data_IF_333801926279
#
_entry.id   IF_333801926279
#
_cell.length_a   1.000
_cell.length_b   1.000
_cell.length_c   1.000
_cell.angle_alpha   90.00
_cell.angle_beta   90.00
_cell.angle_gamma   90.00
#
_symmetry.space_group_name_H-M   'P 1'
#
loop_
_entity.id
_entity.type
_entity.pdbx_description
1 polymer ?
#
# COMPACT_ATOMS: atom_id res chain seq x y z
N UNK A 1 17.34 -22.74 29.37
CA UNK A 1 16.63 -21.37 28.56
C UNK A 1 16.90 -21.91 27.16
N UNK A 2 16.24 -22.50 26.29
CA UNK A 2 16.03 -22.19 24.70
C UNK A 2 16.30 -21.30 23.98
N UNK A 3 16.78 -20.69 22.86
CA UNK A 3 16.38 -19.61 22.16
C UNK A 3 16.16 -20.38 21.21
N UNK A 4 14.30 -20.01 20.99
CA UNK A 4 13.78 -20.15 19.66
C UNK A 4 14.12 -19.63 18.43
N UNK A 5 15.33 -19.98 18.30
CA UNK A 5 15.20 -18.99 16.89
C UNK A 5 14.33 -19.70 15.87
N UNK A 6 13.33 -18.79 15.43
CA UNK A 6 12.03 -19.31 14.24
C UNK A 6 13.04 -19.09 12.92
N UNK A 7 12.47 -20.45 11.63
CA UNK A 7 13.37 -20.59 10.93
C UNK A 7 12.74 -19.81 9.92
N UNK A 8 13.36 -18.96 8.95
CA UNK A 8 12.69 -18.16 8.14
C UNK A 8 11.79 -18.67 7.42
N UNK A 9 10.26 -17.78 7.28
CA UNK A 9 9.40 -19.10 6.58
C UNK A 9 10.55 -18.78 4.70
N UNK A 10 9.90 -20.18 3.88
CA UNK A 10 10.42 -20.13 3.07
C UNK A 10 9.99 -18.44 1.77
N UNK A 11 9.14 -18.22 2.38
CA UNK A 11 8.59 -16.72 1.22
C UNK A 11 9.18 -15.90 1.86
N UNK A 12 10.12 -15.79 2.80
CA UNK A 12 10.59 -14.38 3.70
C UNK A 12 12.27 -14.84 2.82
N UNK A 13 12.43 -16.26 3.12
CA UNK A 13 13.76 -16.61 2.50
C UNK A 13 13.84 -16.34 0.45
N UNK A 14 12.59 -16.28 -0.03
CA UNK A 14 12.68 -15.63 -1.19
C UNK A 14 12.54 -14.33 -1.92
N UNK A 15 11.62 -13.96 -0.81
CA UNK A 15 11.66 -12.18 -0.60
C UNK A 15 13.28 -11.56 -0.69
N UNK A 16 14.01 -12.04 0.61
CA UNK A 16 15.52 -11.72 0.79
C UNK A 16 16.13 -12.24 -0.91
N UNK A 17 16.34 -13.01 -1.14
CA UNK A 17 17.08 -13.03 -2.78
C UNK A 17 16.53 -12.73 -3.59
N UNK A 18 15.22 -12.26 -4.10
CA UNK A 18 14.90 -11.28 -4.52
C UNK A 18 15.22 -10.08 -4.54
N UNK A 19 15.31 -9.34 -3.38
CA UNK A 19 15.68 -8.64 -3.28
C UNK A 19 17.35 -7.61 -3.42
N UNK A 20 18.16 -9.00 -3.31
CA UNK A 20 19.47 -8.71 -3.19
C UNK A 20 19.40 -9.24 -5.05
N UNK A 21 19.45 -9.83 -5.52
CA UNK A 21 19.49 -9.43 -6.92
C UNK A 21 18.82 -8.47 -7.50
N UNK A 22 17.80 -7.52 -7.01
CA UNK A 22 17.58 -6.65 -7.10
C UNK A 22 18.50 -5.31 -7.19
N UNK A 23 19.11 -5.30 -5.82
CA UNK A 23 19.96 -4.47 -5.26
C UNK A 23 21.47 -4.66 -5.88
N UNK A 24 21.79 -5.99 -6.24
CA UNK A 24 22.89 -6.26 -7.39
C UNK A 24 22.82 -5.82 -8.80
N UNK A 25 21.62 -5.74 -9.23
CA UNK A 25 21.18 -5.22 -10.58
C UNK A 25 21.77 -3.78 -10.77
N UNK A 26 20.89 -3.37 -9.43
CA UNK A 26 20.93 -1.56 -9.48
C UNK A 26 22.47 -1.02 -9.35
N UNK A 27 22.98 -1.77 -8.59
CA UNK A 27 24.67 -1.60 -8.13
C UNK A 27 25.50 -1.47 -9.55
N UNK A 28 24.62 -2.71 -10.59
CA UNK A 28 25.40 -2.75 -11.91
C UNK A 28 25.35 -1.26 -12.52
N UNK A 29 23.99 -0.81 -12.76
CA UNK A 29 23.65 0.07 -13.24
C UNK A 29 24.04 1.48 -12.78
N UNK A 30 24.42 1.50 -11.55
CA UNK A 30 25.16 2.49 -11.09
C UNK A 30 26.80 2.88 -11.63
N UNK A 31 27.26 1.81 -11.78
CA UNK A 31 28.00 1.81 -12.40
C UNK A 31 28.30 2.41 -13.71
N UNK A 32 27.52 1.51 -14.64
CA UNK A 32 27.09 1.96 -15.60
C UNK A 32 26.94 3.25 -16.09
N UNK A 33 25.80 3.65 -14.96
CA UNK A 33 25.58 5.37 -14.94
C UNK A 33 26.83 6.26 -14.88
N UNK A 34 27.73 5.83 -13.97
CA UNK A 34 28.91 6.62 -13.66
C UNK A 34 30.02 6.54 -14.49
N UNK A 35 30.33 5.60 -15.39
CA UNK A 35 30.66 5.53 -16.55
C UNK A 35 30.53 6.37 -17.81
N UNK A 36 29.13 6.49 -17.84
CA UNK A 36 28.26 7.39 -19.01
C UNK A 36 28.43 8.36 -18.90
N UNK A 37 28.85 9.30 -17.55
CA UNK A 37 29.02 10.28 -17.17
C UNK A 37 30.22 10.83 -17.35
N UNK A 38 31.04 9.87 -17.56
CA UNK A 38 33.08 10.03 -17.54
C UNK A 38 32.90 10.68 -19.16
N UNK A 39 32.07 9.39 -20.34
CA UNK A 39 32.16 9.87 -21.45
C UNK A 39 31.42 11.01 -22.09
N UNK A 40 30.67 11.34 -21.22
CA UNK A 40 29.35 12.84 -21.28
C UNK A 40 30.35 13.78 -20.97
N UNK A 41 30.99 14.03 -19.92
CA UNK A 41 32.34 14.96 -19.58
C UNK A 41 33.09 15.24 -20.98
N UNK A 42 34.06 13.98 -21.10
CA UNK A 42 34.57 14.00 -22.17
C UNK A 42 34.18 15.13 -23.60
N UNK A 43 32.79 14.53 -23.82
CA UNK A 43 32.47 15.25 -24.75
C UNK A 43 31.88 16.21 -24.67
N UNK A 44 31.67 16.98 -22.95
CA UNK A 44 30.93 18.19 -23.09
C UNK A 44 32.38 19.18 -23.75
N UNK A 45 33.25 18.70 -23.06
CA UNK A 45 35.24 19.18 -23.26
C UNK A 45 35.14 19.28 -24.46
N UNK A 46 35.38 18.63 -25.31
CA UNK A 46 34.96 18.50 -26.83
C UNK A 46 34.38 19.51 -27.31
N UNK A 47 32.92 19.50 -27.46
CA UNK A 47 32.03 20.31 -27.63
C UNK A 47 32.49 21.97 -27.50
N UNK A 48 32.88 22.27 -25.94
CA UNK A 48 33.46 23.53 -25.45
C UNK A 48 34.61 24.06 -26.44
N UNK A 49 35.36 22.98 -26.48
CA UNK A 49 36.83 23.74 -27.79
C UNK A 49 36.13 23.88 -28.83
N UNK A 50 35.31 23.49 -29.27
CA UNK A 50 34.62 23.35 -30.49
C UNK A 50 33.91 24.90 -30.95
N UNK A 51 33.58 25.86 -29.36
CA UNK A 51 32.50 26.83 -29.01
C UNK A 51 31.12 26.22 -29.25
N UNK A 52 30.83 25.19 -29.20
CA UNK A 52 29.40 24.96 -29.28
C UNK A 52 28.77 24.56 -28.06
N UNK A 53 28.49 26.10 -27.47
CA UNK A 53 28.30 26.32 -25.99
C UNK A 53 26.47 25.68 -25.86
N UNK A 54 25.32 25.97 -27.17
CA UNK A 54 23.95 25.16 -27.37
C UNK A 54 24.40 23.92 -26.81
N UNK A 55 24.81 23.04 -27.79
CA UNK A 55 25.36 21.63 -27.28
C UNK A 55 25.94 21.10 -25.76
N UNK A 56 26.61 22.04 -25.16
CA UNK A 56 26.61 21.78 -24.07
C UNK A 56 25.54 22.37 -23.11
N UNK A 57 25.11 22.83 -22.82
CA UNK A 57 23.94 22.97 -22.26
C UNK A 57 23.11 22.23 -22.57
N UNK A 58 22.23 21.59 -24.37
CA UNK A 58 21.22 20.43 -23.74
C UNK A 58 22.16 19.55 -23.25
N UNK A 59 23.37 18.92 -23.26
CA UNK A 59 24.02 17.94 -22.64
C UNK A 59 24.17 17.90 -20.98
N UNK A 60 24.01 19.37 -20.72
CA UNK A 60 23.68 19.42 -19.19
C UNK A 60 22.25 19.12 -18.78
N UNK A 61 21.36 19.84 -19.23
CA UNK A 61 20.07 19.56 -18.87
C UNK A 61 19.90 17.68 -19.10
N UNK A 62 20.38 17.44 -19.89
CA UNK A 62 20.65 15.79 -20.31
C UNK A 62 20.77 15.06 -18.81
N UNK A 63 22.06 15.46 -18.05
CA UNK A 63 22.75 15.27 -16.99
C UNK A 63 21.44 15.20 -15.92
N UNK A 64 21.29 16.19 -16.09
CA UNK A 64 20.66 17.02 -15.03
C UNK A 64 19.13 15.83 -14.53
N UNK A 65 18.83 14.95 -15.54
CA UNK A 65 17.99 14.19 -15.58
C UNK A 65 18.15 12.87 -15.11
N UNK A 66 19.54 12.48 -15.34
CA UNK A 66 19.94 11.13 -15.63
C UNK A 66 19.91 11.50 -13.93
N UNK A 67 20.81 12.11 -13.55
CA UNK A 67 21.37 12.26 -11.99
C UNK A 67 19.85 12.29 -11.30
N UNK A 68 18.78 12.79 -11.41
CA UNK A 68 17.69 12.89 -10.84
C UNK A 68 17.00 11.18 -10.74
N UNK A 69 17.09 10.56 -12.03
CA UNK A 69 16.90 8.95 -12.33
C UNK A 69 17.72 8.26 -11.39
N UNK A 70 18.98 8.77 -11.09
CA UNK A 70 19.83 7.64 -10.56
C UNK A 70 19.55 7.87 -8.96
N UNK A 71 19.23 8.95 -8.75
CA UNK A 71 19.06 9.24 -6.78
C UNK A 71 18.04 8.31 -6.51
N UNK A 72 16.75 8.29 -7.56
CA UNK A 72 15.40 7.12 -7.61
C UNK A 72 16.14 5.93 -7.52
N UNK A 73 16.71 5.45 -8.26
CA UNK A 73 17.41 4.05 -8.63
C UNK A 73 18.07 3.70 -6.81
N UNK A 74 18.70 4.90 -6.46
CA UNK A 74 19.63 4.33 -5.42
C UNK A 74 18.50 4.38 -4.21
N UNK A 75 17.28 5.30 -3.81
CA UNK A 75 16.39 5.44 -3.00
C UNK A 75 15.77 4.04 -2.97
N UNK A 76 15.50 3.53 -4.08
CA UNK A 76 14.53 2.61 -4.52
C UNK A 76 15.33 1.16 -3.69
N UNK A 77 16.54 1.33 -4.08
CA UNK A 77 17.11 -0.10 -3.61
C UNK A 77 17.76 0.06 -2.12
N UNK A 78 17.82 0.93 -1.75
CA UNK A 78 17.61 0.71 -0.22
C UNK A 78 16.34 0.60 0.55
N UNK A 79 15.39 1.18 -0.43
CA UNK A 79 13.69 0.30 0.57
C UNK A 79 13.38 -0.69 0.25
N UNK A 80 13.90 -1.37 -0.76
CA UNK A 80 14.11 -2.67 -1.19
C UNK A 80 14.58 -3.69 0.33
N UNK A 81 15.77 -3.40 0.44
CA UNK A 81 16.61 -3.59 1.02
C UNK A 81 16.21 -3.93 2.82
N UNK A 82 15.52 -3.05 3.09
CA UNK A 82 14.54 -2.97 4.54
C UNK A 82 13.67 -3.50 4.17
N UNK A 83 12.91 -3.39 3.61
CA UNK A 83 11.51 -3.63 3.72
C UNK A 83 11.73 -5.63 3.52
N UNK A 84 12.70 -6.11 2.61
CA UNK A 84 12.90 -7.81 2.94
C UNK A 84 13.57 -8.16 4.01
N UNK A 85 14.44 -7.59 4.83
CA UNK A 85 14.77 -7.53 5.98
C UNK A 85 13.82 -7.23 7.28
N UNK A 86 12.72 -6.48 7.53
CA UNK A 86 11.92 -6.52 8.42
C UNK A 86 10.71 -7.52 7.79
N UNK A 87 10.64 -7.93 6.77
CA UNK A 87 9.47 -8.69 6.35
C UNK A 87 9.56 -9.68 7.33
N UNK A 88 8.10 -10.08 8.64
CA UNK A 88 7.83 -11.77 9.11
C UNK A 88 7.06 -11.74 8.47
N UNK A 89 6.56 -12.89 7.52
CA UNK A 89 5.07 -13.65 7.48
C UNK A 89 4.33 -13.73 8.62
N UNK A 90 3.01 -12.80 8.91
CA UNK A 90 2.51 -13.49 10.06
C UNK A 90 1.84 -15.03 10.12
N UNK A 91 2.45 -15.84 10.81
CA UNK A 91 1.76 -17.27 10.87
C UNK A 91 0.10 -16.79 11.67
N UNK A 92 -0.73 -16.88 10.24
CA UNK A 92 -2.00 -16.93 10.21
C UNK A 92 -2.43 -18.36 10.44
N UNK A 93 -2.73 -18.76 11.24
CA UNK A 93 -3.35 -20.04 11.42
C UNK A 93 -4.76 -19.76 10.48
N UNK A 94 -4.55 -20.83 9.36
CA UNK A 94 -5.49 -20.95 8.87
C UNK A 94 -6.28 -21.67 8.94
N UNK A 95 -7.35 -22.02 9.95
CA UNK A 95 -8.11 -23.19 10.42
C UNK A 95 -8.91 -24.35 9.75
N UNK A 96 -7.70 -23.95 8.63
CA UNK A 96 -8.60 -25.38 7.59
C UNK A 96 -7.27 -25.44 6.59
N UNK A 97 -6.06 -25.54 7.22
CA UNK A 97 -4.75 -26.30 7.11
C UNK A 97 -5.04 -27.65 6.69
N UNK A 98 -4.73 -28.22 5.47
CA UNK A 98 -4.96 -29.44 5.17
C UNK A 98 -6.02 -30.25 4.30
N UNK A 99 -7.35 -29.32 4.71
CA UNK A 99 -8.48 -29.36 3.97
C UNK A 99 -8.35 -28.70 2.34
N UNK A 100 -8.80 -29.97 1.64
CA UNK A 100 -8.74 -29.88 0.35
C UNK A 100 -9.77 -28.72 -0.01
N UNK A 101 -9.91 -27.66 -0.61
CA UNK A 101 -10.42 -26.52 -1.31
C UNK A 101 -11.99 -27.14 -2.06
N UNK A 102 -13.17 -26.76 -0.74
CA UNK A 102 -14.26 -26.93 -1.37
C UNK A 102 -14.70 -25.97 -2.68
N UNK A 103 -15.00 -26.72 -2.98
CA UNK A 103 -15.41 -26.08 -4.82
C UNK A 103 -14.87 -26.32 -5.95
N UNK A 104 -15.02 -27.12 -6.38
CA UNK A 104 -14.35 -27.65 -7.59
C UNK A 104 -15.86 -27.05 -8.96
N UNK A 105 -16.75 -26.99 -8.11
CA UNK A 105 -17.33 -25.93 -9.46
C UNK A 105 -17.13 -24.74 -9.72
N UNK A 106 -17.26 -24.12 -11.03
CA UNK A 106 -16.58 -22.95 -11.77
C UNK A 106 -17.62 -22.15 -11.78
N UNK A 107 -18.14 -21.86 -10.52
CA UNK A 107 -18.91 -20.48 -10.45
C UNK A 107 -17.82 -19.15 -11.07
N UNK A 108 -18.16 -18.53 -12.48
CA UNK A 108 -17.44 -17.48 -12.89
C UNK A 108 -17.55 -16.33 -11.55
N UNK A 109 -16.15 -16.29 -10.76
CA UNK A 109 -16.28 -15.52 -9.86
C UNK A 109 -15.64 -14.31 -10.73
N UNK A 110 -16.59 -13.19 -10.66
CA UNK A 110 -16.73 -11.62 -11.45
C UNK A 110 -16.12 -11.00 -10.03
N UNK A 111 -14.93 -10.72 -10.00
CA UNK A 111 -14.21 -9.88 -9.35
C UNK A 111 -15.07 -8.49 -9.44
N UNK A 112 -16.22 -7.92 -8.69
CA UNK A 112 -16.80 -7.14 -8.37
C UNK A 112 -16.11 -6.04 -7.51
N UNK A 113 -15.26 -6.44 -6.88
CA UNK A 113 -14.59 -6.12 -5.44
C UNK A 113 -13.42 -5.05 -5.80
N UNK A 114 -14.30 -3.84 -5.69
CA UNK A 114 -13.06 -2.45 -5.81
C UNK A 114 -12.52 -2.58 -4.63
N UNK A 115 -11.08 -2.61 -4.70
CA UNK A 115 -10.27 -2.68 -3.36
C UNK A 115 -10.56 -1.49 -2.14
N UNK A 116 -11.10 -1.57 -1.00
CA UNK A 116 -11.45 -0.73 -0.05
C UNK A 116 -10.30 -0.63 0.91
N UNK A 117 -9.62 0.15 1.30
CA UNK A 117 -8.61 0.24 2.10
C UNK A 117 -9.07 0.40 3.68
N UNK A 118 -10.02 0.53 3.87
CA UNK A 118 -10.91 0.47 5.28
C UNK A 118 -11.39 -0.85 5.29
N UNK A 119 -10.88 -1.25 6.97
CA UNK A 119 -11.15 -2.77 7.07
C UNK A 119 -13.06 -2.12 7.88
N UNK A 120 -13.51 -2.02 7.81
CA UNK A 120 -14.90 -2.00 8.62
C UNK A 120 -15.64 -0.62 7.66
N UNK A 121 -16.92 -0.71 7.28
CA UNK A 121 -17.75 -0.14 6.51
C UNK A 121 -18.22 0.76 7.33
N UNK A 122 -18.92 0.52 8.87
CA UNK A 122 -19.86 1.01 9.72
C UNK A 122 -19.23 1.36 11.43
N UNK A 123 -19.37 2.53 11.50
CA UNK A 123 -18.82 2.19 12.83
C UNK A 123 -19.77 1.46 13.85
N UNK A 124 -18.57 0.18 14.79
CA UNK A 124 -19.47 -0.51 15.62
C UNK A 124 -19.51 -0.03 16.90
N UNK A 125 -19.97 1.74 17.20
CA UNK A 125 -20.45 1.83 18.38
C UNK A 125 -21.67 2.55 18.12
N UNK A 126 -21.25 3.15 16.86
CA UNK A 126 -22.78 4.30 16.36
C UNK A 126 -24.11 3.52 15.40
N UNK A 127 -23.23 2.77 14.53
CA UNK A 127 -23.83 2.16 12.91
C UNK A 127 -23.93 2.95 12.12
N UNK A 128 -23.25 4.46 12.29
CA UNK A 128 -23.23 5.06 11.20
C UNK A 128 -22.04 4.78 10.09
N UNK A 129 -23.04 4.45 8.81
CA UNK A 129 -21.63 4.30 7.85
C UNK A 129 -20.27 5.03 8.13
N UNK A 130 -19.15 4.71 7.69
CA UNK A 130 -18.27 5.29 7.77
C UNK A 130 -17.62 6.78 6.90
N UNK A 131 -18.42 6.53 5.90
CA UNK A 131 -18.97 7.58 5.16
C UNK A 131 -19.33 8.85 5.51
N UNK A 132 -20.47 8.88 6.69
CA UNK A 132 -21.11 9.59 6.83
C UNK A 132 -20.58 10.18 8.59
N UNK A 133 -19.53 9.48 9.03
CA UNK A 133 -19.12 9.80 10.17
C UNK A 133 -18.09 11.58 9.99
N UNK A 134 -18.53 12.41 11.14
CA UNK A 134 -18.42 13.67 11.45
C UNK A 134 -16.81 13.71 11.87
N UNK A 135 -16.42 13.00 12.62
CA UNK A 135 -14.80 13.04 12.77
C UNK A 135 -14.14 11.62 13.01
N UNK A 136 -13.99 10.76 11.53
CA UNK A 136 -13.29 9.71 11.97
C UNK A 136 -12.59 9.60 12.54
N UNK A 137 -11.90 8.60 13.23
CA UNK A 137 -10.73 8.27 14.11
C UNK A 137 -10.75 6.92 13.67
N UNK A 138 -9.29 6.40 13.60
CA UNK A 138 -8.84 4.93 13.36
C UNK A 138 -7.74 4.28 14.77
N UNK A 139 -8.19 3.26 15.25
CA UNK A 139 -7.46 2.94 16.02
C UNK A 139 -5.71 2.06 15.18
N UNK A 140 -4.52 2.71 15.38
CA UNK A 140 -3.24 2.76 15.04
C UNK A 140 -3.00 0.98 14.83
N UNK A 141 -3.95 0.10 16.12
CA UNK A 141 -3.21 -0.82 16.54
C UNK A 141 -3.95 -1.98 15.62
N UNK A 142 -4.97 -2.00 15.04
CA UNK A 142 -6.33 -2.43 14.61
C UNK A 142 -6.90 -2.15 13.63
N UNK A 143 -6.43 -0.82 13.19
CA UNK A 143 -7.23 -0.22 12.01
C UNK A 143 -8.87 0.34 11.70
N UNK A 144 -9.69 0.02 12.60
CA UNK A 144 -10.94 -0.01 12.68
C UNK A 144 -11.45 1.30 12.84
N UNK A 145 -11.92 1.78 12.36
CA UNK A 145 -12.67 3.26 11.87
C UNK A 145 -13.93 3.94 12.94
N UNK A 146 -13.73 4.38 14.06
CA UNK A 146 -14.90 5.29 14.53
C UNK A 146 -15.42 6.48 14.67
N UNK A 147 -16.46 7.08 15.07
CA UNK A 147 -16.79 8.11 15.17
C UNK A 147 -16.01 8.71 16.63
N UNK A 148 -15.60 10.11 16.66
CA UNK A 148 -14.81 10.25 17.79
C UNK A 148 -14.79 10.37 19.53
N UNK A 149 -15.91 11.18 19.16
CA UNK A 149 -16.87 11.40 20.84
C UNK A 149 -17.19 10.40 21.37
N UNK A 150 -18.27 9.15 20.64
CA UNK A 150 -18.50 7.80 21.40
C UNK A 150 -17.10 7.33 21.73
N UNK A 151 -16.39 6.57 20.85
CA UNK A 151 -15.22 6.40 21.11
C UNK A 151 -13.81 6.18 22.38
N UNK A 152 -14.09 7.65 22.31
CA UNK A 152 -13.20 8.57 23.62
C UNK A 152 -14.05 8.20 24.97
N UNK A 153 -15.71 8.21 25.07
CA UNK A 153 -15.88 7.95 25.61
C UNK A 153 -16.46 6.38 26.42
N UNK A 154 -16.12 5.90 25.60
CA UNK A 154 -16.30 4.09 25.93
C UNK A 154 -15.27 3.84 26.16
N UNK A 155 -13.66 4.04 25.48
CA UNK A 155 -12.39 4.19 26.45
C UNK A 155 -12.34 4.41 28.01
N UNK A 156 -12.92 5.73 27.74
CA UNK A 156 -12.78 6.09 29.43
C UNK A 156 -14.15 5.20 30.24
N UNK A 157 -14.89 4.52 30.06
CA UNK A 157 -15.93 3.95 30.87
C UNK A 157 -15.52 2.26 30.90
N UNK A 158 -14.52 1.62 29.90
CA UNK A 158 -14.64 0.51 30.23
C UNK A 158 -13.31 -0.12 30.91
N UNK A 159 -12.97 0.50 32.10
CA UNK A 159 -11.58 0.50 32.37
C UNK A 159 -11.92 -1.14 33.29
N UNK A 160 -10.42 -1.47 33.25
CA UNK A 160 -9.13 -1.14 33.24
C UNK A 160 -8.77 -1.23 31.79
N UNK A 161 -9.57 -2.37 30.73
CA UNK A 161 -9.13 -2.69 29.52
C UNK A 161 -10.35 -2.76 28.63
N UNK A 162 -10.19 -1.60 27.74
CA UNK A 162 -11.06 -0.81 26.99
C UNK A 162 -11.03 -1.65 25.92
N UNK A 163 -11.65 -3.18 25.11
CA UNK A 163 -11.36 -3.77 24.21
C UNK A 163 -11.59 -3.01 22.98
N UNK A 164 -11.70 -3.61 21.92
CA UNK A 164 -12.09 -2.81 20.63
C UNK A 164 -13.17 -3.87 20.02
N UNK A 165 -14.24 -2.58 20.50
CA UNK A 165 -15.78 -2.90 20.05
C UNK A 165 -16.00 -3.95 18.96
N UNK A 166 -15.43 -3.96 17.93
CA UNK A 166 -15.13 -5.25 16.81
C UNK A 166 -14.93 -6.81 17.29
N UNK A 167 -16.26 -7.48 17.05
CA UNK A 167 -16.19 -8.67 17.43
C UNK A 167 -14.96 -9.56 17.04
N UNK A 168 -14.02 -10.43 17.82
CA UNK A 168 -12.81 -10.97 17.59
C UNK A 168 -11.70 -10.30 17.49
N UNK A 169 -11.70 -8.67 17.65
CA UNK A 169 -10.53 -8.18 18.01
C UNK A 169 -10.05 -8.25 19.07
N UNK A 170 -8.48 -8.78 19.21
CA UNK A 170 -8.38 -9.02 20.46
C UNK A 170 -7.56 -7.79 21.33
N UNK A 171 -7.56 -6.13 20.42
CA UNK A 171 -6.74 -5.24 20.96
C UNK A 171 -7.43 -4.58 21.91
N UNK A 172 -6.41 -3.87 23.01
CA UNK A 172 -7.31 -3.21 23.79
C UNK A 172 -6.87 -1.41 23.07
N UNK A 173 -7.78 -0.66 23.14
CA UNK A 173 -7.89 0.78 22.83
C UNK A 173 -7.01 1.60 23.89
N UNK A 174 -6.31 2.40 23.47
CA UNK A 174 -5.83 3.60 24.32
C UNK A 174 -6.22 4.91 23.42
N UNK A 175 -6.14 6.02 24.70
CA UNK A 175 -6.65 7.44 23.79
C UNK A 175 -5.61 8.09 22.68
N UNK A 176 -4.14 7.57 23.05
CA UNK A 176 -3.19 7.98 22.41
C UNK A 176 -3.38 7.21 20.97
N UNK A 177 -3.76 6.19 20.80
CA UNK A 177 -3.48 5.23 19.33
C UNK A 177 -5.11 5.26 18.91
N UNK A 178 -5.88 5.96 19.11
CA UNK A 178 -7.11 6.44 18.68
C UNK A 178 -7.15 7.38 17.72
N UNK A 179 -6.63 7.87 16.64
CA UNK A 179 -6.23 9.31 15.62
C UNK A 179 -7.05 9.34 14.87
N UNK A 180 -7.30 10.58 13.87
CA UNK A 180 -7.42 11.02 12.66
C UNK A 180 -6.16 10.87 12.09
N UNK A 181 -5.74 9.96 11.27
CA UNK A 181 -3.90 10.23 10.49
C UNK A 181 -4.42 11.09 9.14
N UNK A 182 -3.45 11.11 8.69
CA UNK A 182 -3.42 12.25 7.26
C UNK A 182 -4.29 11.33 5.70
N UNK A 183 -4.24 9.89 6.15
CA UNK A 183 -4.46 8.88 4.78
C UNK A 183 -6.06 8.81 5.01
N UNK A 184 -6.74 8.78 6.60
CA UNK A 184 -8.28 8.23 6.34
C UNK A 184 -9.31 8.99 6.16
N UNK A 185 -9.19 10.19 5.99
CA UNK A 185 -10.09 10.62 5.20
C UNK A 185 -9.82 11.21 3.84
N UNK A 186 -9.17 10.62 3.10
CA UNK A 186 -8.59 10.25 1.66
C UNK A 186 -9.30 9.17 1.05
N UNK A 187 -9.41 8.08 2.39
CA UNK A 187 -9.87 6.60 1.79
C UNK A 187 -10.96 6.61 1.97
N UNK A 188 -11.81 7.61 2.95
CA UNK A 188 -13.61 7.66 3.39
C UNK A 188 -13.47 8.46 1.96
N UNK A 189 -13.53 9.55 1.41
CA UNK A 189 -13.28 10.33 0.70
C UNK A 189 -13.53 9.55 -1.39
N UNK A 190 -12.60 8.62 -1.36
CA UNK A 190 -12.66 6.98 -2.50
C UNK A 190 -13.13 6.45 -2.08
N UNK A 191 -13.87 5.90 -1.10
CA UNK A 191 -15.10 5.15 -0.41
C UNK A 191 -16.73 6.09 -0.88
N UNK A 192 -16.49 7.31 -0.58
CA UNK A 192 -17.67 8.08 -1.41
C UNK A 192 -17.96 8.30 -2.61
N UNK A 193 -16.62 8.47 -3.65
CA UNK A 193 -16.92 8.15 -4.86
C UNK A 193 -16.97 6.97 -5.54
N UNK A 194 -16.37 6.06 -4.78
CA UNK A 194 -16.82 4.46 -5.41
C UNK A 194 -18.69 4.15 -5.21
N UNK A 195 -19.23 4.80 -4.22
CA UNK A 195 -20.38 4.65 -3.96
C UNK A 195 -21.26 5.22 -5.01
N UNK A 196 -21.07 6.51 -5.21
CA UNK A 196 -21.55 7.94 -6.36
C UNK A 196 -21.37 6.91 -7.70
N UNK A 197 -20.45 6.42 -8.06
CA UNK A 197 -19.59 5.47 -9.74
C UNK A 197 -20.87 4.39 -9.41
N UNK A 198 -20.98 3.61 -8.09
CA UNK A 198 -21.96 2.89 -8.49
C UNK A 198 -23.50 2.43 -8.82
N UNK A 199 -23.57 4.16 -8.23
CA UNK A 199 -25.42 4.39 -8.59
C UNK A 199 -25.30 4.61 -10.26
N UNK A 200 -24.28 5.04 -10.38
CA UNK A 200 -24.14 5.47 -12.35
C UNK A 200 -24.49 4.92 -12.98
N UNK A 201 -23.77 3.12 -12.27
CA UNK A 201 -23.63 2.05 -13.09
C UNK A 201 -24.81 0.95 -13.47
N UNK A 202 -25.99 1.55 -12.42
CA UNK A 202 -27.04 0.74 -12.42
C UNK A 202 -28.35 1.12 -13.31
N UNK A 203 -27.58 2.01 -14.25
CA UNK A 203 -28.52 2.16 -15.26
C UNK A 203 -28.47 1.18 -16.09
N UNK A 204 -28.59 0.21 -16.59
CA UNK A 204 -28.64 -0.51 -17.63
C UNK A 204 -30.11 -0.84 -18.13
N UNK A 205 -30.07 0.23 -19.55
CA UNK A 205 -31.70 0.20 -19.95
C UNK A 205 -31.29 -1.14 -20.91
N UNK A 206 -32.73 -1.66 -20.16
CA UNK A 206 -33.21 -3.27 -20.47
C UNK A 206 -33.84 -3.17 -22.68
N UNK A 207 -32.97 -3.43 -23.68
CA UNK A 207 -33.68 -3.18 -24.71
C UNK A 207 -33.84 -4.93 -25.28
N UNK A 208 -34.76 -5.49 -24.49
CA UNK A 208 -35.29 -6.54 -24.85
C UNK A 208 -37.02 -6.06 -25.40
N UNK A 209 -37.16 -4.74 -26.50
CA UNK A 209 -38.23 -5.88 -27.52
C UNK A 209 -37.72 -6.67 -28.49
N UNK A 210 -38.56 -7.91 -28.81
CA UNK A 210 -38.80 -8.49 -29.50
C UNK A 210 -39.57 -8.01 -30.18
N UNK A 211 -39.43 -7.86 -31.26
CA UNK A 211 -40.72 -7.54 -32.70
C UNK A 211 -41.36 -8.94 -32.84
N UNK A 212 -42.48 -8.94 -32.14
CA UNK A 212 -43.73 -10.12 -32.78
C UNK A 212 -44.46 -9.49 -33.76
N UNK A 213 -43.76 -9.80 -35.60
CA UNK A 213 -44.19 -9.93 -36.95
C UNK A 213 -46.02 -10.49 -36.49
#
# INVERSE_FOLDING_TARGET
>A
MAASTSRPSAAASRIATAAANVSSENQSLIAEIRKALGIIKSVAVDLEREEKSENVKQLEDAVLKLLDTYDGCVRFSEAVQIVSGDYQPSDQNVHHAGQPMPGEEQEEVVMTSTQCNLLNITCPLTGKPVIELTNPVRCVDCKHIYEKDPIMHYIRTMKPQPRCPVAGCPKILQVGRVVCDALLPIEIEEMRSTETAAVHSTIVEDFTEVDDE
#
